data_IF_089111796268
#
_entry.id   IF_089111796268
#
_cell.length_a   1.000
_cell.length_b   1.000
_cell.length_c   1.000
_cell.angle_alpha   90.00
_cell.angle_beta   90.00
_cell.angle_gamma   90.00
#
_symmetry.space_group_name_H-M   'P 1'
#
loop_
_entity.id
_entity.type
_entity.pdbx_description
1 polymer ?
#
# COMPACT_ATOMS: atom_id res chain seq x y z
N UNK A 1 6.29 -4.16 2.25
CA UNK A 1 4.90 -3.48 2.78
C UNK A 1 3.87 -2.74 2.48
N UNK A 2 4.24 -1.35 1.57
CA UNK A 2 3.78 -0.51 1.15
C UNK A 2 2.93 -0.90 0.14
N UNK A 3 2.95 -2.00 -0.85
CA UNK A 3 1.70 -2.34 -1.37
C UNK A 3 1.14 -3.46 -0.97
N UNK A 4 1.17 -3.90 0.18
CA UNK A 4 0.22 -4.73 0.99
C UNK A 4 -0.72 -4.45 1.15
N UNK A 5 -1.49 -3.62 1.19
CA UNK A 5 -3.22 -3.14 1.50
C UNK A 5 -3.92 -3.20 0.48
N UNK A 6 -2.93 -3.02 -1.17
CA UNK A 6 -3.32 -3.01 -2.70
C UNK A 6 -3.53 -4.82 -2.55
N UNK A 7 -2.79 -5.56 -2.17
CA UNK A 7 -2.36 -6.95 -2.59
C UNK A 7 -3.49 -7.86 -1.63
N UNK A 8 -3.88 -6.97 -1.17
CA UNK A 8 -5.30 -7.54 0.00
C UNK A 8 -6.84 -7.12 -0.72
N UNK A 9 -6.53 -5.98 -0.72
CA UNK A 9 -8.23 -5.46 -1.00
C UNK A 9 -8.43 -5.60 -2.40
N UNK A 10 -7.55 -5.21 -3.71
CA UNK A 10 -7.79 -5.30 -5.14
C UNK A 10 -8.25 -6.69 -5.33
N UNK A 11 -7.75 -7.98 -5.21
CA UNK A 11 -8.10 -9.19 -5.19
C UNK A 11 -9.57 -9.31 -4.74
N UNK A 12 -9.76 -9.00 -3.46
CA UNK A 12 -11.31 -9.15 -2.54
C UNK A 12 -12.15 -7.86 -3.52
N UNK A 13 -11.58 -6.99 -3.84
CA UNK A 13 -12.71 -6.05 -5.02
C UNK A 13 -12.78 -6.87 -5.96
N UNK A 14 -12.21 -7.83 -6.52
CA UNK A 14 -12.95 -8.97 -7.87
C UNK A 14 -13.49 -9.95 -7.52
N UNK A 15 -13.22 -10.65 -6.36
CA UNK A 15 -13.75 -12.00 -5.89
C UNK A 15 -14.70 -11.79 -4.87
N UNK A 16 -15.15 -10.87 -4.37
CA UNK A 16 -15.80 -10.24 -3.15
C UNK A 16 -16.74 -9.10 -3.36
N UNK A 17 -17.25 -8.72 -4.79
CA UNK A 17 -17.88 -7.67 -5.60
C UNK A 17 -18.69 -7.35 -4.24
N UNK A 18 -19.68 -8.10 -3.92
CA UNK A 18 -20.85 -7.63 -3.12
C UNK A 18 -20.20 -7.46 -1.57
N UNK A 19 -19.26 -6.99 -0.98
CA UNK A 19 -18.85 -6.47 0.52
C UNK A 19 -18.30 -5.01 -0.02
N UNK A 20 -18.78 -4.63 -0.80
CA UNK A 20 -18.69 -3.46 -1.57
C UNK A 20 -17.28 -2.52 -1.62
N UNK A 21 -16.70 -3.15 -1.72
CA UNK A 21 -14.64 -3.19 -2.09
C UNK A 21 -14.65 -2.91 -3.39
N UNK A 22 -15.81 -2.62 -4.36
CA UNK A 22 -16.01 -2.15 -5.78
C UNK A 22 -14.42 -0.64 -5.82
N UNK A 23 -14.26 0.01 -5.29
CA UNK A 23 -12.91 1.07 -5.53
C UNK A 23 -11.96 0.14 -4.97
N UNK A 24 -11.68 -0.68 -4.77
CA UNK A 24 -10.32 -1.43 -3.83
C UNK A 24 -9.55 -0.64 -3.12
N UNK A 25 -10.51 -0.28 -2.39
CA UNK A 25 -10.23 0.41 -1.00
C UNK A 25 -10.86 -0.57 0.18
N UNK A 26 -10.61 -1.54 0.76
CA UNK A 26 -10.95 -2.00 1.72
C UNK A 26 -10.60 -1.93 3.27
N UNK A 27 -10.35 -3.66 3.53
CA UNK A 27 -10.20 -3.51 5.03
C UNK A 27 -8.47 -3.09 5.06
N UNK A 28 -7.92 -3.34 4.33
CA UNK A 28 -6.28 -3.56 4.55
C UNK A 28 -5.74 -1.81 4.28
N UNK A 29 -7.00 -1.14 3.68
CA UNK A 29 -7.24 0.34 4.06
C UNK A 29 -7.80 0.67 4.81
N UNK A 30 -7.82 0.03 6.15
CA UNK A 30 -8.35 0.85 7.53
C UNK A 30 -7.42 1.01 7.93
N UNK A 31 -7.64 2.14 9.07
CA UNK A 31 -6.81 2.50 10.65
C UNK A 31 -6.71 1.30 11.57
N UNK A 32 -7.78 0.58 11.62
CA UNK A 32 -7.65 -0.46 12.49
C UNK A 32 -6.59 -1.76 11.74
N UNK A 33 -6.65 -1.57 10.31
CA UNK A 33 -5.79 -2.75 9.38
C UNK A 33 -4.26 -2.31 10.27
N UNK A 34 -3.82 -1.21 9.86
CA UNK A 34 -1.93 -0.38 10.14
C UNK A 34 -2.17 -0.74 11.77
N UNK A 35 -3.38 -0.12 12.83
CA UNK A 35 -2.70 -0.54 13.72
C UNK A 35 -2.67 -1.74 14.49
N UNK A 36 -3.62 -2.91 13.77
CA UNK A 36 -3.27 -4.04 14.07
C UNK A 36 -1.89 -4.22 13.44
N UNK A 37 -1.65 -4.57 12.20
CA UNK A 37 -0.03 -4.44 12.18
C UNK A 37 1.16 -3.83 12.69
N UNK A 38 0.72 -2.62 12.81
CA UNK A 38 1.89 -2.06 14.12
C UNK A 38 1.89 -2.49 15.61
N UNK A 39 0.56 -3.38 15.95
CA UNK A 39 0.56 -3.81 17.58
C UNK A 39 1.55 -5.28 17.24
N UNK A 40 1.16 -5.96 16.20
CA UNK A 40 1.94 -6.78 15.58
C UNK A 40 3.44 -6.71 15.27
N UNK A 41 3.89 -6.20 14.70
CA UNK A 41 5.13 -5.58 14.59
C UNK A 41 6.17 -5.06 15.93
N UNK A 42 5.44 -4.42 16.68
CA UNK A 42 5.91 -4.16 17.83
C UNK A 42 5.64 -5.70 19.14
N UNK A 43 5.19 -6.13 18.73
CA UNK A 43 4.96 -7.55 19.46
C UNK A 43 6.36 -8.46 18.90
N UNK A 44 6.38 -8.33 17.90
CA UNK A 44 7.88 -9.33 17.54
C UNK A 44 8.92 -8.75 17.32
N UNK A 45 8.94 -7.15 17.27
CA UNK A 45 10.10 -6.56 17.26
C UNK A 45 10.97 -6.95 18.78
N UNK A 46 10.09 -6.82 20.02
CA UNK A 46 10.61 -7.65 21.20
C UNK A 46 11.27 -8.66 21.01
N UNK A 47 11.24 -9.78 20.29
CA UNK A 47 11.75 -10.88 19.96
C UNK A 47 13.17 -10.58 18.80
N UNK A 48 13.27 -9.12 18.61
CA UNK A 48 14.27 -9.19 17.82
C UNK A 48 14.32 -9.44 16.06
N UNK A 49 12.83 -9.50 15.77
CA UNK A 49 12.09 -9.61 14.14
C UNK A 49 11.35 -7.97 13.93
N UNK A 50 12.25 -7.11 13.54
CA UNK A 50 11.83 -6.18 12.75
C UNK A 50 11.54 -5.64 11.65
N UNK A 51 11.28 -7.01 10.73
CA UNK A 51 10.70 -7.18 9.37
C UNK A 51 9.30 -6.81 9.19
N UNK A 52 8.31 -7.22 10.66
CA UNK A 52 6.70 -6.95 10.42
C UNK A 52 6.56 -5.28 10.88
N UNK A 53 7.53 -4.49 11.72
CA UNK A 53 7.49 -3.29 11.94
C UNK A 53 7.72 -2.55 10.92
N UNK A 54 8.71 -2.89 9.87
CA UNK A 54 8.59 -2.34 8.64
C UNK A 54 7.87 -1.89 7.51
N UNK A 55 6.68 -3.55 8.06
CA UNK A 55 5.39 -3.59 6.88
C UNK A 55 4.51 -3.03 7.54
N UNK A 56 4.68 -2.61 8.80
CA UNK A 56 3.25 -1.93 9.32
C UNK A 56 3.51 -0.57 9.02
N UNK A 57 4.82 -0.07 8.98
CA UNK A 57 5.55 1.69 9.05
C UNK A 57 5.01 2.04 7.10
N UNK A 58 5.30 0.63 6.93
CA UNK A 58 5.21 0.97 4.84
C UNK A 58 3.83 0.50 4.57
N UNK A 59 2.94 -0.19 4.97
CA UNK A 59 1.81 -0.19 4.90
C UNK A 59 1.04 1.15 5.66
N UNK A 60 1.33 1.72 6.65
CA UNK A 60 0.58 2.67 7.22
C UNK A 60 0.69 4.37 6.18
N UNK A 61 2.50 3.92 5.82
CA UNK A 61 2.83 5.02 4.67
C UNK A 61 2.11 5.06 3.35
N UNK A 62 1.46 4.13 2.85
CA UNK A 62 0.71 3.67 1.72
C UNK A 62 -0.63 4.39 2.13
N UNK A 63 -1.24 4.50 3.00
CA UNK A 63 -2.53 5.14 3.40
C UNK A 63 -2.63 6.63 3.46
N UNK A 64 -1.45 6.86 3.78
CA UNK A 64 -0.74 8.42 3.38
C UNK A 64 -0.97 8.65 2.11
N UNK A 65 -0.25 8.08 1.25
CA UNK A 65 0.08 8.65 -0.30
C UNK A 65 -1.30 8.24 -1.33
N UNK A 66 -2.20 7.18 -0.89
CA UNK A 66 -3.22 7.23 -1.19
C UNK A 66 -4.19 7.95 -0.76
N UNK A 67 -3.93 8.98 -0.19
CA UNK A 67 -4.40 10.15 0.77
C UNK A 67 -6.05 9.36 1.35
N UNK A 68 -5.78 8.88 2.22
CA UNK A 68 -7.08 7.98 2.66
C UNK A 68 -7.99 9.15 3.77
N UNK A 69 -7.38 9.89 3.75
CA UNK A 69 -7.79 11.17 4.38
C UNK A 69 -9.06 11.28 4.00
N UNK A 70 -9.07 11.56 2.83
CA UNK A 70 -10.11 11.95 1.64
C UNK A 70 -11.49 10.88 1.87
N UNK A 71 -11.29 9.73 2.39
CA UNK A 71 -12.03 8.81 2.23
C UNK A 71 -12.26 8.43 3.30
N UNK A 72 -12.98 9.15 4.59
CA UNK A 72 -13.03 8.88 6.10
C UNK A 72 -13.78 7.77 6.46
N UNK A 73 -14.87 7.01 5.62
CA UNK A 73 -15.67 6.19 5.70
C UNK A 73 -14.86 4.55 5.65
N UNK A 74 -13.78 4.82 4.55
CA UNK A 74 -13.00 3.39 4.97
C UNK A 74 -11.79 4.05 5.54
N UNK A 75 -11.04 4.61 5.84
CA UNK A 75 -10.24 4.85 6.90
C UNK A 75 -10.81 5.12 8.21
N UNK A 76 -11.27 5.29 8.37
CA UNK A 76 -12.06 5.12 10.40
C UNK A 76 -13.18 3.95 10.19
N UNK A 77 -12.96 2.64 8.94
CA UNK A 77 -13.92 1.81 9.46
C UNK A 77 -13.60 0.84 10.39
N UNK A 78 -14.42 0.32 11.74
CA UNK A 78 -15.65 0.27 11.14
C UNK A 78 -16.84 1.36 11.90
N UNK A 79 -16.41 2.47 12.13
CA UNK A 79 -16.79 3.94 13.04
C UNK A 79 -17.44 4.33 12.54
N UNK A 80 -18.00 4.48 11.14
CA UNK A 80 -19.26 5.11 9.97
C UNK A 80 -19.90 3.83 9.31
N UNK A 81 -19.85 2.74 10.42
CA UNK A 81 -20.55 1.70 9.74
C UNK A 81 -19.74 0.99 8.87
N UNK A 82 -20.51 -0.60 8.88
CA UNK A 82 -19.73 -1.93 8.98
C UNK A 82 -19.87 -1.92 6.98
N UNK A 83 -20.67 -1.08 6.23
CA UNK A 83 -20.40 -1.07 4.64
C UNK A 83 -19.44 -0.41 4.18
N UNK A 84 -18.80 -0.99 2.87
CA UNK A 84 -17.98 -0.07 2.58
C UNK A 84 -18.17 0.87 1.34
N UNK A 85 -17.56 1.88 1.11
CA UNK A 85 -18.75 3.00 0.27
C UNK A 85 -18.41 1.95 -1.36
N UNK A 86 -19.81 2.05 -2.03
CA UNK A 86 -19.89 1.47 -3.29
C UNK A 86 -19.81 2.32 -4.13
N UNK A 87 -18.73 2.81 -5.44
CA UNK A 87 -18.70 3.82 -6.25
C UNK A 87 -19.56 3.77 -7.21
N UNK A 88 -20.35 3.45 -7.44
CA UNK A 88 -21.68 3.61 -8.70
C UNK A 88 -21.66 2.05 -9.00
N UNK A 89 -23.31 2.34 -9.80
CA UNK A 89 -23.32 1.11 -10.59
C UNK A 89 -22.46 0.37 -11.40
N UNK A 90 -21.00 0.82 -11.68
CA UNK A 90 -20.11 0.17 -12.27
C UNK A 90 -18.91 -0.26 -11.26
N UNK A 91 -18.95 -1.90 -11.87
CA UNK A 91 -18.46 -2.78 -10.60
C UNK A 91 -16.57 -2.36 -10.91
N UNK A 92 -15.86 -3.21 -10.61
CA UNK A 92 -14.22 -3.23 -10.38
C UNK A 92 -13.71 -3.08 -11.26
N UNK A 93 -14.42 -3.73 -12.28
CA UNK A 93 -13.62 -2.96 -14.26
C UNK A 93 -13.87 -1.93 -14.70
N UNK A 94 -14.29 -1.43 -14.43
CA UNK A 94 -14.99 0.25 -14.51
C UNK A 94 -14.31 1.02 -13.71
N UNK A 95 -14.01 0.62 -12.66
CA UNK A 95 -13.09 1.65 -11.84
C UNK A 95 -11.83 1.34 -12.06
N UNK A 96 -11.24 0.15 -12.58
CA UNK A 96 -10.23 0.14 -12.96
C UNK A 96 -9.80 0.96 -14.51
N UNK A 97 -11.01 1.13 -15.49
CA UNK A 97 -10.84 1.86 -16.65
C UNK A 97 -10.37 3.20 -16.26
N UNK A 98 -11.65 3.80 -15.35
CA UNK A 98 -11.49 4.80 -14.93
C UNK A 98 -9.92 5.37 -13.75
N UNK A 99 -9.63 4.69 -13.33
CA UNK A 99 -7.99 4.78 -12.86
C UNK A 99 -7.07 4.78 -14.59
N UNK A 100 -6.94 4.15 -15.36
CA UNK A 100 -6.42 3.88 -16.53
C UNK A 100 -6.57 5.09 -17.35
N UNK A 101 -7.34 5.67 -17.28
CA UNK A 101 -7.96 7.09 -18.33
C UNK A 101 -7.34 8.40 -17.47
N UNK A 102 -7.49 8.41 -15.60
CA UNK A 102 -6.89 9.13 -14.93
C UNK A 102 -5.05 9.43 -15.03
N UNK A 103 -4.76 8.06 -15.26
CA UNK A 103 -3.18 8.04 -15.89
C UNK A 103 -2.74 8.81 -16.73
N UNK A 104 -3.90 9.08 -18.03
CA UNK A 104 -3.41 9.65 -19.24
C UNK A 104 -3.55 11.38 -19.09
N UNK A 105 -4.92 11.57 -18.25
CA UNK A 105 -5.22 13.00 -18.37
C UNK A 105 -4.76 13.53 -16.93
N UNK A 106 -4.10 12.85 -15.49
CA UNK A 106 -3.96 13.60 -14.79
C UNK A 106 -1.98 13.81 -14.47
N UNK A 107 -1.21 14.28 -15.15
CA UNK A 107 -0.17 14.82 -14.52
C UNK A 107 0.69 14.40 -13.60
N UNK A 108 0.14 14.92 -12.74
CA UNK A 108 0.33 15.18 -11.25
C UNK A 108 0.20 13.81 -10.68
N UNK A 109 -0.33 12.25 -11.30
CA UNK A 109 -0.33 11.18 -10.50
C UNK A 109 1.60 10.72 -10.53
N UNK A 110 2.12 10.91 -11.70
CA UNK A 110 3.65 10.73 -11.75
C UNK A 110 4.70 10.94 -11.20
N UNK A 111 4.15 11.86 -10.14
CA UNK A 111 4.97 12.61 -9.35
C UNK A 111 5.56 11.29 -8.30
N UNK A 112 4.77 11.34 -7.39
CA UNK A 112 4.85 10.29 -6.81
C UNK A 112 5.71 9.05 -6.89
N UNK A 113 5.67 8.82 -8.62
CA UNK A 113 6.19 7.14 -8.93
C UNK A 113 7.81 7.79 -9.54
N UNK A 114 7.79 9.37 -10.00
CA UNK A 114 9.11 9.64 -10.43
C UNK A 114 10.12 9.67 -9.02
N UNK A 115 9.40 10.50 -7.74
CA UNK A 115 10.27 10.34 -7.06
C UNK A 115 10.46 9.14 -6.54
N UNK A 116 9.59 8.05 -6.28
CA UNK A 116 10.32 6.45 -5.82
C UNK A 116 11.21 6.23 -7.04
N UNK A 117 10.97 6.64 -7.98
CA UNK A 117 11.92 5.88 -9.26
C UNK A 117 13.28 6.50 -8.77
N UNK A 118 13.16 7.52 -8.51
CA UNK A 118 14.91 8.45 -8.67
C UNK A 118 15.31 7.82 -7.09
N UNK A 119 14.48 7.51 -5.92
CA UNK A 119 15.25 6.74 -4.65
C UNK A 119 15.63 5.41 -5.05
N UNK A 120 15.02 4.69 -6.18
CA UNK A 120 14.95 3.62 -6.67
C UNK A 120 16.99 3.60 -6.96
N UNK A 121 16.61 4.27 -7.90
CA UNK A 121 18.07 4.66 -8.98
C UNK A 121 19.49 5.02 -8.01
N UNK A 122 19.48 6.01 -7.35
CA UNK A 122 20.08 6.37 -6.09
C UNK A 122 20.53 5.44 -4.76
N UNK A 123 19.58 4.58 -4.59
CA UNK A 123 20.11 3.40 -3.80
C UNK A 123 20.54 2.40 -4.60
N UNK A 124 20.21 2.14 -6.02
CA UNK A 124 21.38 1.08 -6.71
C UNK A 124 22.41 1.57 -7.33
N UNK A 125 22.41 2.98 -7.62
CA UNK A 125 23.58 3.41 -7.72
C UNK A 125 24.42 3.24 -6.43
N UNK A 126 23.92 3.51 -5.49
CA UNK A 126 24.75 2.98 -3.80
C UNK A 126 25.41 2.02 -3.97
N UNK A 127 24.56 0.63 -4.18
CA UNK A 127 24.85 -0.31 -4.17
C UNK A 127 26.29 -0.52 -4.84
N UNK A 128 26.09 -0.29 -5.98
CA UNK A 128 26.86 -0.75 -7.11
C UNK A 128 28.29 -0.02 -6.82
N UNK A 129 28.35 1.28 -6.21
CA UNK A 129 29.13 2.17 -5.76
C UNK A 129 30.32 1.34 -4.87
N UNK A 130 29.53 0.50 -3.72
CA UNK A 130 29.92 -0.65 -2.30
C UNK A 130 30.30 -1.36 -2.72
N UNK A 131 30.08 -1.81 -4.17
CA UNK A 131 30.33 -3.29 -4.56
C UNK A 131 29.92 -4.26 -4.16
N UNK A 132 28.33 -4.16 -3.56
CA UNK A 132 27.65 -5.06 -2.29
C UNK A 132 26.09 -5.45 -3.35
N UNK A 133 26.09 -5.03 -4.45
CA UNK A 133 25.25 -5.28 -5.63
C UNK A 133 24.82 -6.71 -5.64
N UNK A 134 25.65 -7.62 -5.93
CA UNK A 134 25.61 -8.94 -5.83
C UNK A 134 25.04 -9.88 -4.58
N UNK A 135 25.78 -9.20 -3.25
CA UNK A 135 25.26 -9.42 -2.29
C UNK A 135 23.78 -9.68 -1.38
N UNK A 136 23.24 -8.03 -2.40
CA UNK A 136 21.93 -7.58 -1.94
C UNK A 136 20.87 -8.13 -2.37
N UNK A 137 21.29 -8.47 -4.00
CA UNK A 137 20.36 -9.47 -5.05
C UNK A 137 19.93 -10.68 -4.25
N UNK A 138 21.19 -11.55 -4.13
CA UNK A 138 20.99 -12.43 -3.26
C UNK A 138 20.40 -13.01 -2.32
N UNK A 139 20.69 -12.23 -1.20
CA UNK A 139 20.08 -11.87 0.35
C UNK A 139 19.17 -11.34 0.49
N UNK A 140 18.87 -10.20 0.10
CA UNK A 140 17.70 -8.82 0.63
C UNK A 140 18.98 -8.16 1.39
N UNK A 141 19.93 -8.40 1.58
CA UNK A 141 20.73 -7.76 2.80
C UNK A 141 22.18 -7.61 2.49
N UNK A 142 22.61 -6.64 3.40
CA UNK A 142 23.92 -5.88 3.22
C UNK A 142 24.36 -6.31 4.58
N UNK A 143 25.22 -7.13 4.98
CA UNK A 143 26.22 -7.00 6.03
C UNK A 143 27.46 -6.06 5.90
N UNK A 144 26.38 -4.96 7.05
CA UNK A 144 27.63 -3.84 7.54
C UNK A 144 28.90 -3.99 8.44
#
# INVERSE_FOLDING_TARGET
GSMLPDIIDKPLGLLAPWLGLGTGRGIAHTLVFALFLLALGLWFYRTGRSGLLYMALASAGHLVLDRMWQMPRVLFWPLFGFAFPVVGRHGFLAQLLAWWHTLWTNPGVFVPEILGAVILALFAARLRQRGVWGEFISTGAIRI
#
